data_IF_500631994452
#
_entry.id   IF_500631994452
#
_cell.length_a   1.000
_cell.length_b   1.000
_cell.length_c   1.000
_cell.angle_alpha   90.00
_cell.angle_beta   90.00
_cell.angle_gamma   90.00
#
_symmetry.space_group_name_H-M   'P 1'
#
loop_
_entity.id
_entity.type
_entity.pdbx_description
1 polymer ?
#
# COMPACT_ATOMS: atom_id res chain seq x y z
N UNK A 1 -27.45 11.63 21.53
CA UNK A 1 -27.15 12.45 20.30
C UNK A 1 -26.51 11.80 19.14
N UNK A 2 -26.40 11.52 18.15
CA UNK A 2 -26.03 10.61 17.06
C UNK A 2 -25.21 12.18 16.54
N UNK A 3 -23.52 11.65 15.71
CA UNK A 3 -23.33 12.52 14.90
C UNK A 3 -23.41 12.61 13.58
N UNK A 4 -23.68 13.51 12.66
CA UNK A 4 -23.93 13.43 11.09
C UNK A 4 -22.79 12.84 10.45
N UNK A 5 -22.53 12.06 9.84
CA UNK A 5 -21.78 11.54 8.42
C UNK A 5 -21.85 12.49 7.56
N UNK A 6 -21.07 12.53 7.06
CA UNK A 6 -20.65 13.51 6.08
C UNK A 6 -20.44 14.43 5.89
N UNK A 7 -19.34 15.61 5.65
CA UNK A 7 -18.65 16.44 4.58
C UNK A 7 -17.19 15.99 4.60
N UNK A 8 -17.05 15.04 3.35
CA UNK A 8 -16.05 15.32 3.14
C UNK A 8 -15.36 16.30 2.05
N UNK A 9 -14.40 17.13 2.44
CA UNK A 9 -14.01 18.34 2.01
C UNK A 9 -12.99 17.73 0.71
N UNK A 10 -13.21 18.72 -0.11
CA UNK A 10 -12.73 18.17 -1.71
C UNK A 10 -11.42 18.87 -2.22
N UNK A 11 -10.85 19.19 -0.54
CA UNK A 11 -8.91 20.01 -1.11
C UNK A 11 -8.08 19.41 -0.52
N UNK A 12 -8.81 17.98 0.02
CA UNK A 12 -7.66 16.93 0.12
C UNK A 12 -7.42 15.91 -0.96
N UNK A 13 -8.18 16.04 -2.10
CA UNK A 13 -8.03 14.85 -3.01
C UNK A 13 -6.96 15.03 -3.84
N UNK A 14 -6.42 16.07 -3.99
CA UNK A 14 -5.40 16.08 -5.44
C UNK A 14 -4.40 16.85 -5.37
N UNK A 15 -3.40 16.38 -4.27
CA UNK A 15 -1.93 16.84 -4.18
C UNK A 15 -0.74 15.58 -3.79
N UNK A 16 -0.29 14.65 -4.86
CA UNK A 16 1.10 14.13 -5.35
C UNK A 16 1.32 12.43 -4.05
N UNK A 17 1.58 12.17 -5.38
CA UNK A 17 2.23 10.48 -5.78
C UNK A 17 1.74 9.83 -4.62
N UNK A 18 0.60 9.82 -3.49
CA UNK A 18 0.47 8.91 -2.58
C UNK A 18 -0.97 8.49 -2.79
N UNK A 19 -2.10 8.75 -3.60
CA UNK A 19 -3.27 8.94 -3.72
C UNK A 19 -4.09 7.34 -3.65
N UNK A 20 -4.05 6.62 -2.81
CA UNK A 20 -4.79 5.42 -3.17
C UNK A 20 -4.83 4.58 -1.93
N UNK A 21 -5.88 4.68 -1.28
CA UNK A 21 -6.92 3.97 -0.88
C UNK A 21 -8.10 3.72 -1.25
N UNK A 22 -8.12 2.58 -1.60
CA UNK A 22 -9.42 2.44 -2.60
C UNK A 22 -10.59 2.73 -1.58
N UNK A 23 -11.59 3.25 -1.91
CA UNK A 23 -13.02 3.90 -1.41
C UNK A 23 -13.81 1.94 -0.60
N UNK A 24 -13.75 1.88 0.28
CA UNK A 24 -14.44 0.78 1.16
C UNK A 24 -15.15 0.84 2.22
N UNK A 25 -16.24 0.43 2.30
CA UNK A 25 -17.24 0.61 3.49
C UNK A 25 -16.47 0.09 4.92
N UNK A 26 -16.19 -0.57 4.96
CA UNK A 26 -15.09 -0.86 5.96
C UNK A 26 -13.66 -0.35 5.32
N UNK A 27 -13.40 0.21 6.75
CA UNK A 27 -12.19 0.85 6.63
C UNK A 27 -11.03 0.05 6.87
N UNK A 28 -11.11 -0.98 7.63
CA UNK A 28 -9.82 -2.07 7.59
C UNK A 28 -9.38 -2.41 6.05
N UNK A 29 -10.89 -2.66 4.96
CA UNK A 29 -10.65 -3.26 3.62
C UNK A 29 -9.79 -2.38 2.60
N UNK A 30 -10.43 -1.08 3.45
CA UNK A 30 -9.93 0.41 2.71
C UNK A 30 -8.61 0.32 2.77
N UNK A 31 -8.18 0.04 4.44
CA UNK A 31 -6.28 0.18 4.40
C UNK A 31 -5.69 -1.01 3.33
N UNK A 32 -5.93 -2.20 3.49
CA UNK A 32 -5.71 -3.15 3.03
C UNK A 32 -5.57 -3.22 1.41
N UNK A 33 -6.52 -2.68 0.96
CA UNK A 33 -7.05 -2.80 -0.53
C UNK A 33 -5.75 -1.37 -0.72
N UNK A 34 -5.32 -0.38 -0.23
CA UNK A 34 -4.61 0.62 -0.82
C UNK A 34 -3.08 0.35 -0.40
N UNK A 35 -2.78 -0.79 1.06
CA UNK A 35 -1.23 -1.06 1.28
C UNK A 35 -0.97 -2.03 0.47
N UNK A 36 -1.84 -2.82 -0.18
CA UNK A 36 -1.00 -3.48 -1.49
C UNK A 36 -0.41 -2.85 -2.52
N UNK A 37 -0.61 -1.59 -3.43
CA UNK A 37 -0.28 -0.86 -4.32
C UNK A 37 0.77 -0.11 -3.98
N UNK A 38 0.88 0.34 -2.52
CA UNK A 38 1.79 0.67 -1.79
C UNK A 38 2.89 0.29 -1.40
N UNK A 39 2.69 -0.97 -0.51
CA UNK A 39 4.21 -1.80 -1.07
C UNK A 39 4.79 -1.89 -2.27
N UNK A 40 3.49 -2.72 -3.52
CA UNK A 40 3.80 -3.06 -4.89
C UNK A 40 5.17 -1.40 -5.18
N UNK A 41 4.67 -0.14 -5.30
CA UNK A 41 5.80 0.57 -5.67
C UNK A 41 7.11 0.62 -4.80
N UNK A 42 7.12 0.73 -3.14
CA UNK A 42 8.33 0.02 -2.71
C UNK A 42 8.91 -1.07 -3.07
N UNK A 43 8.59 -1.76 -3.66
CA UNK A 43 8.98 -2.95 -4.02
C UNK A 43 9.76 -2.44 -5.46
N UNK A 44 9.46 -1.90 -6.34
CA UNK A 44 9.65 -1.20 -7.24
C UNK A 44 10.87 -0.49 -7.61
N UNK A 45 10.49 0.18 -6.56
CA UNK A 45 11.98 1.22 -6.36
C UNK A 45 13.11 0.75 -5.76
N UNK A 46 13.03 -0.13 -4.75
CA UNK A 46 13.74 -1.08 -4.18
C UNK A 46 14.61 -2.04 -5.37
N UNK A 47 13.96 -2.18 -6.36
CA UNK A 47 14.38 -3.09 -7.71
C UNK A 47 15.03 -2.21 -8.67
N UNK A 48 15.32 -1.20 -8.73
CA UNK A 48 15.34 0.42 -9.41
C UNK A 48 16.86 0.35 -8.76
N UNK A 49 17.16 0.31 -6.95
CA UNK A 49 17.95 0.68 -6.49
C UNK A 49 18.84 -0.24 -6.55
N UNK A 50 18.43 -2.08 -6.71
CA UNK A 50 19.37 -2.84 -7.16
C UNK A 50 19.76 -3.65 -8.16
N UNK A 51 19.30 -2.61 -9.17
CA UNK A 51 19.68 -2.56 -10.87
C UNK A 51 20.68 -1.76 -11.08
N UNK A 52 20.55 0.10 -10.72
CA UNK A 52 21.97 0.75 -10.64
C UNK A 52 22.15 1.53 -9.70
N UNK A 53 22.22 1.54 -8.43
CA UNK A 53 22.24 1.82 -7.21
C UNK A 53 23.81 1.11 -6.91
N UNK A 54 24.63 1.49 -6.20
CA UNK A 54 26.05 1.19 -5.76
C UNK A 54 26.03 1.74 -4.36
N UNK A 55 25.68 2.10 -3.92
CA UNK A 55 25.85 2.05 -2.07
C UNK A 55 25.27 0.57 -1.50
N UNK A 56 26.37 0.56 -0.80
CA UNK A 56 25.97 -0.85 0.25
C UNK A 56 24.84 -1.21 1.12
N UNK A 57 24.89 -0.24 1.98
CA UNK A 57 23.54 0.18 2.99
C UNK A 57 22.48 0.14 2.50
N UNK A 58 22.27 1.26 1.00
CA UNK A 58 21.18 1.13 0.34
C UNK A 58 20.62 0.04 -0.50
N UNK A 59 21.62 -0.59 -1.04
CA UNK A 59 21.27 -2.36 -1.53
C UNK A 59 20.81 -2.98 -0.32
N UNK A 60 21.41 -3.04 0.43
CA UNK A 60 21.14 -3.95 1.62
C UNK A 60 19.25 -3.73 1.83
N UNK A 61 19.31 -2.31 2.00
CA UNK A 61 18.19 -2.13 2.77
C UNK A 61 17.11 -2.51 1.59
N UNK A 62 17.34 -2.38 0.21
CA UNK A 62 16.30 -2.77 -0.80
C UNK A 62 16.36 -4.12 -1.38
N UNK A 63 17.27 -5.23 -0.93
CA UNK A 63 16.42 -6.36 -0.58
C UNK A 63 15.99 -6.71 0.92
N UNK A 64 15.72 -5.51 1.87
CA UNK A 64 15.43 -5.97 2.92
C UNK A 64 13.94 -5.96 2.70
N UNK A 65 13.52 -4.26 1.87
CA UNK A 65 12.24 -3.82 1.71
C UNK A 65 11.79 -5.07 0.50
N UNK A 66 12.21 -5.72 -0.65
CA UNK A 66 11.42 -6.62 -0.96
C UNK A 66 11.11 -7.73 -0.67
N UNK A 67 11.98 -8.00 0.45
CA UNK A 67 11.51 -9.78 0.75
C UNK A 67 10.65 -9.07 2.17
N UNK A 68 10.39 -8.20 3.01
CA UNK A 68 9.39 -8.22 3.42
C UNK A 68 7.92 -7.61 3.45
N UNK A 69 8.15 -6.79 2.83
CA UNK A 69 7.02 -5.76 1.72
C UNK A 69 6.45 -7.04 1.03
N UNK A 70 6.86 -7.75 0.30
CA UNK A 70 6.19 -9.36 -0.47
C UNK A 70 5.80 -10.10 0.53
N UNK A 71 6.11 -10.64 2.10
CA UNK A 71 5.19 -11.31 2.24
C UNK A 71 4.22 -10.28 2.91
N UNK A 72 3.93 -8.98 3.06
CA UNK A 72 2.92 -8.32 3.55
C UNK A 72 1.88 -8.45 2.54
N UNK A 73 2.27 -7.67 1.48
CA UNK A 73 1.42 -8.42 0.39
C UNK A 73 0.38 -9.59 0.17
N UNK A 74 1.31 -10.86 0.45
CA UNK A 74 0.92 -11.86 0.59
C UNK A 74 -0.06 -11.94 1.35
N UNK A 75 0.53 -11.58 3.04
CA UNK A 75 -0.75 -11.89 4.23
C UNK A 75 -2.19 -11.26 3.86
N UNK A 76 -1.70 -9.85 3.16
CA UNK A 76 -2.89 -8.82 2.69
C UNK A 76 -4.05 -9.19 2.37
N UNK A 77 -3.37 -10.03 0.70
CA UNK A 77 -4.29 -10.76 0.13
C UNK A 77 -4.50 -12.00 0.48
N UNK A 78 -4.31 -12.77 1.38
CA UNK A 78 -4.97 -13.61 2.08
C UNK A 78 -6.24 -13.22 3.09
N UNK A 79 -5.83 -12.35 3.24
CA UNK A 79 -6.75 -11.63 4.83
C UNK A 79 -8.03 -11.13 3.95
N UNK A 80 -7.94 -10.78 2.75
CA UNK A 80 -9.42 -10.14 1.70
C UNK A 80 -9.85 -11.56 1.14
N UNK A 81 -9.43 -12.57 0.51
CA UNK A 81 -9.47 -13.88 0.36
C UNK A 81 -10.53 -14.35 1.46
N UNK A 82 -10.00 -14.68 2.75
CA UNK A 82 -10.93 -14.92 3.94
C UNK A 82 -12.52 -14.18 3.85
N UNK A 83 -11.99 -12.75 3.24
CA UNK A 83 -13.47 -12.20 3.50
C UNK A 83 -13.91 -12.03 2.76
N UNK A 84 -14.20 -12.92 1.03
CA UNK A 84 -14.90 -12.54 -0.18
C UNK A 84 -14.07 -11.52 -0.79
N UNK A 85 -13.03 -10.88 -0.94
CA UNK A 85 -12.88 -9.60 -1.60
C UNK A 85 -12.24 -9.88 -1.85
N UNK A 86 -11.62 -9.43 -3.55
CA UNK A 86 -10.61 -9.51 -4.61
C UNK A 86 -9.98 -8.26 -4.52
N UNK A 87 -8.65 -8.67 -4.68
CA UNK A 87 -7.70 -7.46 -5.20
C UNK A 87 -7.13 -7.68 -6.16
N UNK A 88 -7.27 -7.68 -7.03
CA UNK A 88 -7.10 -7.21 -8.73
C UNK A 88 -5.64 -5.93 -8.36
#
# INVERSE_FOLDING_TARGET
MSLPVGKQDPAFADTGIFAIGKRHDDPDVAFVLGMIPHHQGAIDMARIQLAAGSDRVNRALAQHIIAEQQKEIDAMRAWLRQRGIESE
#
